data_IF_479353759559
#
_entry.id   IF_479353759559
#
_cell.length_a   1.000
_cell.length_b   1.000
_cell.length_c   1.000
_cell.angle_alpha   90.00
_cell.angle_beta   90.00
_cell.angle_gamma   90.00
#
_symmetry.space_group_name_H-M   'P 1'
#
loop_
_entity.id
_entity.type
_entity.pdbx_description
1 polymer ?
#
# COMPACT_ATOMS: atom_id res chain seq x y z
N UNK A 1 61.42 12.48 38.67
CA UNK A 1 62.45 11.61 39.01
C UNK A 1 63.51 13.31 37.97
N UNK A 2 64.14 13.63 39.08
CA UNK A 2 65.50 13.71 39.25
C UNK A 2 66.30 13.43 37.66
N UNK A 3 67.31 14.95 37.75
CA UNK A 3 68.51 15.40 38.64
C UNK A 3 69.68 16.82 38.04
N UNK A 4 68.80 17.51 38.16
CA UNK A 4 70.16 18.56 38.68
C UNK A 4 71.49 17.92 38.70
N UNK A 5 72.35 18.40 38.49
CA UNK A 5 73.96 18.78 39.61
C UNK A 5 74.55 20.01 39.14
N UNK A 6 75.12 20.30 40.55
CA UNK A 6 75.50 21.56 41.01
C UNK A 6 76.91 21.79 40.40
N UNK A 7 77.06 23.09 40.28
CA UNK A 7 77.52 24.14 41.28
C UNK A 7 78.05 25.64 40.94
N UNK A 8 78.17 26.27 41.66
CA UNK A 8 79.05 27.08 41.88
C UNK A 8 78.49 28.42 42.64
N UNK A 9 79.14 28.71 44.25
CA UNK A 9 78.90 29.73 45.34
C UNK A 9 79.83 31.09 44.77
N UNK A 10 79.36 32.08 44.80
CA UNK A 10 79.61 33.34 45.56
C UNK A 10 80.81 33.18 45.36
N UNK A 11 81.17 35.10 45.23
CA UNK A 11 81.01 35.84 46.27
C UNK A 11 80.33 37.49 46.11
N UNK A 12 79.46 38.04 46.76
CA UNK A 12 79.88 39.27 47.56
C UNK A 12 80.57 40.62 46.84
N UNK A 13 79.91 41.98 46.81
CA UNK A 13 79.39 42.64 47.48
C UNK A 13 79.64 43.89 46.63
N UNK A 14 78.72 44.49 46.27
CA UNK A 14 78.45 46.00 45.86
C UNK A 14 76.86 46.64 46.12
N UNK A 15 76.42 47.72 46.93
CA UNK A 15 74.83 48.20 47.09
C UNK A 15 75.56 49.13 45.64
N UNK A 16 74.79 50.00 44.88
CA UNK A 16 74.45 51.37 44.65
C UNK A 16 72.98 51.76 43.92
N UNK A 17 72.92 52.51 45.22
CA UNK A 17 71.92 53.91 44.03
C UNK A 17 70.66 53.15 43.80
N UNK A 18 69.48 53.59 44.72
CA UNK A 18 68.13 53.60 44.12
C UNK A 18 68.17 54.73 43.10
N UNK A 19 68.60 54.34 41.56
CA UNK A 19 68.49 54.83 40.75
C UNK A 19 66.46 55.16 40.48
N UNK A 20 65.93 56.16 40.78
CA UNK A 20 64.27 56.38 40.59
C UNK A 20 63.95 56.17 38.99
N UNK A 21 63.62 54.96 38.89
CA UNK A 21 62.90 54.16 37.60
C UNK A 21 62.32 54.92 36.46
N UNK A 22 62.75 55.66 35.52
CA UNK A 22 62.53 56.58 34.99
C UNK A 22 61.02 56.29 33.60
N UNK A 23 59.73 56.83 34.11
CA UNK A 23 58.52 55.77 33.73
C UNK A 23 58.61 55.59 32.26
N UNK A 24 59.39 56.00 31.41
CA UNK A 24 59.78 55.96 29.95
C UNK A 24 60.43 54.80 29.34
N UNK A 25 61.14 53.96 30.28
CA UNK A 25 61.30 52.58 30.05
C UNK A 25 60.73 51.60 30.36
N UNK A 26 59.60 52.16 30.92
CA UNK A 26 58.75 51.46 31.04
C UNK A 26 57.78 51.12 29.53
N UNK A 27 57.90 52.10 29.10
CA UNK A 27 56.90 52.88 27.69
C UNK A 27 57.46 51.86 26.46
N UNK A 28 58.95 51.42 26.47
CA UNK A 28 59.32 50.91 25.48
C UNK A 28 59.47 49.44 25.78
N UNK A 29 59.58 48.88 26.83
CA UNK A 29 58.90 47.71 27.25
C UNK A 29 57.79 47.07 26.83
N UNK A 30 56.62 47.98 27.81
CA UNK A 30 55.05 48.10 27.04
C UNK A 30 54.54 47.90 25.51
N UNK A 31 56.07 49.04 25.10
CA UNK A 31 55.81 48.51 23.65
C UNK A 31 56.09 47.52 22.41
N UNK A 32 56.96 46.83 22.94
CA UNK A 32 57.31 45.67 22.77
C UNK A 32 56.71 44.35 22.94
N UNK A 33 56.13 43.88 24.49
CA UNK A 33 54.52 43.52 24.61
C UNK A 33 53.47 43.84 23.91
N UNK A 34 53.80 44.90 23.76
CA UNK A 34 51.74 45.22 23.18
C UNK A 34 51.99 44.85 21.56
N UNK A 35 53.10 44.97 21.01
CA UNK A 35 53.63 44.39 19.63
C UNK A 35 53.54 42.87 19.48
N UNK A 36 54.08 42.57 19.63
CA UNK A 36 54.19 40.88 19.96
C UNK A 36 52.68 40.13 20.46
N UNK A 37 51.64 40.81 20.97
CA UNK A 37 50.78 40.49 21.14
C UNK A 37 49.95 40.43 20.29
N UNK A 38 49.84 42.05 19.40
CA UNK A 38 49.01 42.19 18.25
C UNK A 38 49.53 41.26 17.45
N UNK A 39 51.21 41.17 16.95
CA UNK A 39 51.58 40.71 15.76
C UNK A 39 50.88 38.63 16.08
N UNK A 40 51.02 38.31 17.24
CA UNK A 40 50.65 37.18 17.41
C UNK A 40 49.00 37.03 16.99
N UNK A 41 48.03 37.97 17.58
CA UNK A 41 46.67 37.64 17.71
C UNK A 41 46.58 37.84 16.17
N UNK A 42 46.86 39.05 15.21
CA UNK A 42 46.90 38.53 14.02
C UNK A 42 47.41 37.39 13.20
N UNK A 43 48.36 36.82 13.91
CA UNK A 43 49.07 35.40 12.83
C UNK A 43 47.68 34.41 13.27
N UNK A 44 47.18 34.59 14.27
CA UNK A 44 46.03 33.13 14.87
C UNK A 44 44.91 33.63 14.05
N UNK A 45 43.80 35.05 14.12
CA UNK A 45 43.04 35.71 13.17
C UNK A 45 43.37 34.97 11.56
N UNK A 46 45.05 35.08 11.16
CA UNK A 46 44.72 35.13 9.34
C UNK A 46 44.75 33.20 9.36
N UNK A 47 45.66 32.37 10.23
CA UNK A 47 45.79 31.11 10.36
C UNK A 47 44.12 30.48 10.53
N UNK A 48 43.20 31.39 11.15
CA UNK A 48 41.83 30.60 11.44
C UNK A 48 41.11 30.99 10.25
N UNK A 49 41.23 32.09 9.38
CA UNK A 49 41.07 32.37 7.94
C UNK A 49 41.10 31.49 6.98
N UNK A 50 42.44 30.85 7.13
CA UNK A 50 42.68 30.23 6.06
C UNK A 50 41.85 28.95 6.26
N UNK A 51 42.75 28.01 7.45
CA UNK A 51 41.79 27.30 7.57
C UNK A 51 39.64 27.13 7.32
N UNK A 52 39.02 28.10 8.17
CA UNK A 52 38.07 28.46 6.94
C UNK A 52 37.39 28.53 5.78
N UNK A 53 38.53 28.93 4.95
CA UNK A 53 38.42 29.45 3.72
C UNK A 53 38.96 27.64 2.80
N UNK A 54 39.51 26.97 3.38
CA UNK A 54 40.35 25.87 3.45
C UNK A 54 39.14 24.47 3.31
N UNK A 55 38.28 24.54 4.75
CA UNK A 55 37.07 23.91 4.60
C UNK A 55 35.83 24.09 4.17
N UNK A 56 35.90 25.80 3.60
CA UNK A 56 34.34 26.27 2.74
C UNK A 56 34.43 25.73 1.70
N UNK A 57 35.95 25.67 0.61
CA UNK A 57 36.64 25.21 -0.91
C UNK A 57 36.47 23.49 -0.66
N UNK A 58 36.67 22.95 0.20
CA UNK A 58 36.48 21.33 0.46
C UNK A 58 35.28 21.32 0.36
N UNK A 59 34.25 21.46 1.20
CA UNK A 59 32.77 21.55 0.94
C UNK A 59 32.15 21.78 -0.14
N UNK A 60 32.76 23.08 -0.67
CA UNK A 60 31.81 23.33 -2.38
C UNK A 60 32.54 22.53 -3.45
N UNK A 61 33.85 21.91 -3.02
CA UNK A 61 34.15 20.73 -3.87
C UNK A 61 33.53 19.44 -4.11
N UNK A 62 33.35 19.33 -2.92
CA UNK A 62 32.59 17.64 -2.51
C UNK A 62 30.66 18.25 -2.97
N UNK A 63 30.06 19.41 -2.72
CA UNK A 63 28.61 19.43 -3.58
C UNK A 63 28.78 19.80 -4.82
N UNK A 64 30.06 20.09 -5.95
CA UNK A 64 30.29 19.90 -7.29
C UNK A 64 30.49 18.89 -7.52
N UNK A 65 31.18 17.78 -6.70
CA UNK A 65 31.31 16.65 -7.51
C UNK A 65 30.28 15.81 -7.11
N UNK A 66 29.25 15.95 -5.74
CA UNK A 66 28.13 15.08 -6.04
C UNK A 66 27.37 15.37 -6.76
N UNK A 67 27.14 17.22 -6.90
CA UNK A 67 25.94 17.14 -8.75
C UNK A 67 26.91 16.88 -9.82
N UNK A 68 27.40 16.48 -10.23
CA UNK A 68 28.35 15.68 -11.33
C UNK A 68 28.16 14.33 -11.41
N UNK A 69 28.02 13.63 -10.01
CA UNK A 69 27.93 12.52 -10.13
C UNK A 69 26.19 12.14 -10.07
N UNK A 70 25.67 13.17 -9.66
CA UNK A 70 24.12 12.55 -9.79
C UNK A 70 23.76 13.29 -11.47
N UNK A 71 24.54 14.10 -12.38
CA UNK A 71 24.28 14.57 -13.43
C UNK A 71 24.39 13.19 -14.19
N UNK A 72 25.40 12.30 -14.32
CA UNK A 72 26.32 11.24 -14.95
C UNK A 72 24.91 10.35 -14.79
N UNK A 73 24.39 9.83 -13.21
CA UNK A 73 23.35 8.96 -13.15
C UNK A 73 21.96 9.29 -14.03
N UNK A 74 22.00 10.38 -14.04
CA UNK A 74 20.58 10.80 -14.77
C UNK A 74 20.75 10.92 -16.26
N UNK A 75 22.09 10.70 -17.09
CA UNK A 75 22.09 11.00 -18.42
C UNK A 75 22.21 9.16 -18.66
N UNK A 76 23.15 8.59 -17.71
CA UNK A 76 23.22 6.90 -18.01
C UNK A 76 21.57 6.52 -17.68
N UNK A 77 20.91 6.69 -16.74
CA UNK A 77 19.10 6.47 -16.17
C UNK A 77 18.77 6.90 -17.94
N UNK A 78 18.85 7.91 -18.36
CA UNK A 78 17.91 8.39 -19.68
C UNK A 78 18.79 7.65 -20.71
N UNK A 79 19.95 7.46 -20.98
CA UNK A 79 20.48 6.60 -22.12
C UNK A 79 19.66 5.29 -21.69
N UNK A 80 19.71 4.78 -20.71
CA UNK A 80 18.93 3.02 -20.35
C UNK A 80 17.34 3.12 -20.65
N UNK A 81 17.09 4.16 -20.30
CA UNK A 81 15.64 4.46 -20.90
C UNK A 81 15.29 4.41 -22.12
N UNK A 82 16.11 5.03 -22.89
CA UNK A 82 15.94 5.31 -23.91
C UNK A 82 16.50 3.76 -24.87
N UNK A 83 17.35 3.12 -24.70
CA UNK A 83 17.63 2.09 -25.02
C UNK A 83 16.11 0.84 -24.68
N UNK A 84 15.58 0.83 -23.57
CA UNK A 84 14.28 -0.04 -23.36
C UNK A 84 13.50 0.42 -24.12
N UNK A 85 13.39 2.01 -24.15
CA UNK A 85 11.91 2.40 -25.64
C UNK A 85 12.46 1.19 -26.86
N UNK A 86 13.40 1.60 -27.07
CA UNK A 86 14.13 0.95 -28.36
C UNK A 86 13.70 -1.10 -28.75
N UNK A 87 13.88 -1.13 -27.21
CA UNK A 87 13.67 -2.93 -26.98
C UNK A 87 11.73 -3.24 -27.22
N UNK A 88 11.23 -2.09 -26.45
CA UNK A 88 9.43 -2.03 -26.24
C UNK A 88 9.04 -2.22 -27.80
N UNK A 89 9.98 -1.57 -28.52
CA UNK A 89 9.78 -1.13 -30.30
C UNK A 89 10.18 -2.22 -31.43
N UNK A 90 10.73 -3.17 -30.51
CA UNK A 90 11.37 -4.02 -31.78
C UNK A 90 10.54 -5.01 -32.33
N UNK A 91 9.68 -5.21 -31.61
CA UNK A 91 8.49 -6.29 -31.99
C UNK A 91 9.04 -7.79 -31.60
N UNK A 92 9.75 -7.83 -30.93
CA UNK A 92 10.90 -9.38 -30.77
C UNK A 92 9.84 -9.31 -29.01
N UNK A 93 8.86 -10.79 -28.73
CA UNK A 93 8.28 -10.29 -27.27
C UNK A 93 9.24 -10.62 -26.23
N UNK A 94 10.19 -11.61 -26.61
CA UNK A 94 11.29 -11.67 -25.25
C UNK A 94 11.79 -9.88 -24.69
N UNK A 95 12.37 -9.39 -25.89
CA UNK A 95 12.97 -8.09 -25.41
C UNK A 95 12.09 -7.25 -24.99
N UNK A 96 10.97 -6.89 -25.59
CA UNK A 96 9.68 -6.37 -24.91
C UNK A 96 9.60 -6.67 -23.36
N UNK A 97 9.30 -8.19 -23.16
CA UNK A 97 9.39 -8.22 -21.51
C UNK A 97 10.42 -8.03 -20.61
N UNK A 98 11.48 -8.32 -21.40
CA UNK A 98 12.75 -7.85 -20.27
C UNK A 98 13.03 -5.89 -20.20
N UNK A 99 12.44 -5.72 -21.58
CA UNK A 99 12.46 -4.25 -21.53
C UNK A 99 11.54 -3.50 -20.55
N UNK A 100 9.97 -4.38 -20.14
CA UNK A 100 9.09 -3.75 -19.46
C UNK A 100 9.42 -4.46 -17.92
N UNK A 101 9.91 -5.17 -17.50
CA UNK A 101 10.31 -5.33 -16.28
C UNK A 101 11.70 -4.66 -16.01
N UNK A 102 12.30 -4.15 -16.85
CA UNK A 102 13.74 -3.01 -16.86
C UNK A 102 12.98 -1.48 -16.37
N UNK A 103 12.18 -1.21 -17.11
CA UNK A 103 11.69 0.12 -17.34
C UNK A 103 11.20 0.50 -15.81
N UNK A 104 10.32 -0.36 -15.31
CA UNK A 104 9.98 -0.59 -13.49
C UNK A 104 11.23 0.00 -12.90
N UNK A 105 11.74 -0.33 -13.00
CA UNK A 105 13.46 -0.58 -12.07
C UNK A 105 14.46 0.20 -12.56
N UNK A 106 14.23 0.96 -13.68
CA UNK A 106 15.29 1.89 -14.22
C UNK A 106 14.61 3.54 -13.85
N UNK A 107 13.37 3.51 -13.60
CA UNK A 107 12.40 4.45 -13.86
C UNK A 107 11.25 4.25 -12.38
N UNK A 108 12.33 4.48 -11.37
CA UNK A 108 11.68 4.01 -10.14
C UNK A 108 10.89 5.31 -9.33
N UNK A 109 11.25 6.63 -9.70
CA UNK A 109 11.08 7.79 -9.59
C UNK A 109 9.61 8.79 -10.21
N UNK A 110 9.41 8.06 -11.61
CA UNK A 110 8.42 8.56 -12.24
C UNK A 110 7.46 7.27 -12.50
N UNK A 111 6.76 7.32 -11.97
CA UNK A 111 5.58 6.30 -11.93
C UNK A 111 4.80 6.47 -13.33
N UNK A 112 4.30 8.18 -13.34
CA UNK A 112 3.89 8.38 -14.69
C UNK A 112 3.94 8.07 -15.82
N UNK A 113 6.05 8.27 -16.10
CA UNK A 113 6.31 7.53 -17.80
C UNK A 113 6.14 6.05 -17.48
N UNK A 114 6.38 5.59 -16.72
CA UNK A 114 6.28 3.83 -16.75
C UNK A 114 4.85 3.63 -17.03
N UNK A 115 3.88 3.81 -16.77
CA UNK A 115 2.07 3.97 -16.72
C UNK A 115 2.03 4.08 -18.07
N UNK A 116 2.31 5.16 -18.99
CA UNK A 116 2.17 5.97 -20.06
C UNK A 116 2.48 4.97 -20.64
N UNK A 117 3.86 4.82 -20.64
CA UNK A 117 4.75 3.63 -21.82
C UNK A 117 4.37 2.43 -21.72
N UNK A 118 3.82 1.46 -20.44
CA UNK A 118 3.34 0.09 -20.10
C UNK A 118 1.60 0.41 -20.56
N UNK A 119 1.07 1.33 -20.39
CA UNK A 119 0.05 1.02 -20.95
C UNK A 119 -0.65 0.83 -22.59
N UNK A 120 0.40 1.96 -23.38
CA UNK A 120 0.64 1.81 -24.64
C UNK A 120 0.84 0.62 -25.40
N UNK A 121 1.70 -0.48 -24.39
CA UNK A 121 2.03 -1.61 -24.64
C UNK A 121 1.19 -2.95 -24.21
N UNK A 122 0.44 -2.53 -23.37
CA UNK A 122 -0.25 -3.16 -23.30
C UNK A 122 -1.49 -3.47 -24.26
N UNK A 123 -2.19 -2.22 -24.44
CA UNK A 123 -3.11 -1.93 -25.32
C UNK A 123 -2.79 -2.61 -26.69
N UNK A 124 -1.68 -2.18 -27.13
CA UNK A 124 -0.94 -2.15 -28.68
C UNK A 124 -1.06 -3.89 -29.11
N UNK A 125 -0.18 -4.50 -28.00
CA UNK A 125 0.44 -6.01 -28.13
C UNK A 125 0.03 -7.15 -28.30
N UNK A 126 -0.36 -7.99 -29.97
CA UNK A 126 -0.83 -9.13 -29.78
C UNK A 126 -0.35 -10.45 -28.92
N UNK A 127 1.18 -10.23 -28.68
CA UNK A 127 1.55 -10.99 -27.72
C UNK A 127 1.12 -11.16 -26.24
N UNK A 128 0.92 -12.80 -26.36
CA UNK A 128 0.35 -12.84 -24.70
C UNK A 128 1.04 -12.47 -23.76
N UNK A 129 2.01 -12.99 -23.78
CA UNK A 129 3.25 -12.75 -23.18
C UNK A 129 3.77 -12.01 -22.66
N UNK A 130 4.03 -10.91 -23.19
CA UNK A 130 3.74 -9.25 -23.38
C UNK A 130 3.09 -8.77 -23.02
N UNK A 131 1.75 -8.94 -23.38
CA UNK A 131 0.59 -8.29 -22.76
C UNK A 131 0.16 -8.97 -21.07
N UNK A 132 0.69 -9.92 -21.03
CA UNK A 132 0.84 -10.59 -19.23
C UNK A 132 1.44 -9.68 -18.56
N UNK A 133 2.85 -9.78 -19.08
CA UNK A 133 3.89 -8.73 -18.59
C UNK A 133 3.83 -7.47 -18.18
N UNK A 134 3.17 -6.55 -19.44
CA UNK A 134 2.38 -4.97 -19.38
C UNK A 134 1.32 -5.09 -18.11
N UNK A 135 0.57 -6.19 -18.14
CA UNK A 135 -0.38 -5.95 -17.33
C UNK A 135 0.14 -6.20 -15.65
N UNK A 136 1.26 -7.31 -15.35
CA UNK A 136 1.67 -7.66 -14.49
C UNK A 136 2.25 -6.60 -13.69
N UNK A 137 3.37 -5.24 -14.32
CA UNK A 137 4.13 -4.15 -14.42
C UNK A 137 3.01 -3.03 -14.04
N UNK A 138 2.25 -2.83 -14.30
CA UNK A 138 1.10 -1.89 -14.34
C UNK A 138 0.26 -2.14 -12.83
N UNK A 139 0.17 -3.36 -12.77
CA UNK A 139 -0.65 -4.17 -11.25
C UNK A 139 0.64 -3.54 -10.03
N UNK A 140 1.83 -3.68 -9.75
CA UNK A 140 2.77 -3.01 -9.66
C UNK A 140 2.34 -1.11 -8.80
N UNK A 141 1.82 -0.46 -9.74
CA UNK A 141 1.47 0.63 -9.30
C UNK A 141 0.66 0.84 -8.64
N UNK A 142 0.90 2.23 -7.47
CA UNK A 142 -0.03 2.67 -6.57
C UNK A 142 -0.81 3.62 -7.18
N UNK A 143 -0.65 3.94 -8.39
CA UNK A 143 -1.97 5.14 -8.74
C UNK A 143 -3.16 4.81 -9.27
N UNK A 144 -4.18 5.40 -9.09
CA UNK A 144 -5.19 5.38 -9.22
C UNK A 144 -5.72 5.41 -10.71
N UNK A 145 -5.41 5.79 -11.27
CA UNK A 145 -5.51 5.89 -13.05
C UNK A 145 -4.86 4.76 -13.56
N UNK A 146 -4.06 3.76 -12.69
CA UNK A 146 -3.89 2.45 -13.51
C UNK A 146 -5.40 1.69 -13.46
N UNK A 147 -6.06 1.57 -12.08
CA UNK A 147 -7.14 0.46 -12.53
C UNK A 147 -7.79 1.28 -13.59
N UNK A 148 -8.25 2.41 -13.83
CA UNK A 148 -9.57 3.00 -14.76
C UNK A 148 -8.60 2.50 -16.23
N UNK A 149 -7.14 2.66 -16.70
CA UNK A 149 -6.57 2.09 -17.70
C UNK A 149 -7.03 0.41 -18.01
N UNK A 150 -6.30 -0.36 -16.72
CA UNK A 150 -6.42 -1.95 -17.09
C UNK A 150 -8.42 -1.86 -17.22
N UNK A 151 -9.24 -1.67 -16.42
CA UNK A 151 -10.53 -1.12 -16.68
C UNK A 151 -11.41 -0.93 -18.34
N UNK A 152 -10.51 -0.10 -18.94
CA UNK A 152 -11.04 0.14 -19.96
C UNK A 152 -10.32 -0.92 -21.08
N UNK A 153 -8.67 -1.34 -21.05
CA UNK A 153 -8.22 -2.22 -21.48
C UNK A 153 -8.75 -3.82 -21.71
N UNK A 154 -9.61 -4.35 -20.05
CA UNK A 154 -11.04 -5.43 -20.21
C UNK A 154 -12.02 -4.78 -20.97
N UNK A 155 -12.96 -3.66 -21.19
CA UNK A 155 -13.58 -3.51 -21.87
C UNK A 155 -12.99 -3.63 -23.55
N UNK A 156 -11.97 -2.97 -23.64
CA UNK A 156 -11.58 -3.36 -25.21
C UNK A 156 -11.41 -4.78 -25.53
N UNK A 157 -10.88 -5.52 -24.74
CA UNK A 157 -10.65 -6.84 -24.65
C UNK A 157 -11.24 -7.96 -24.79
N UNK A 158 -12.72 -7.47 -24.44
CA UNK A 158 -13.62 -8.67 -23.63
C UNK A 158 -14.70 -9.25 -24.97
N UNK A 159 -14.31 -8.84 -26.59
CA UNK A 159 -14.50 -9.07 -27.61
C UNK A 159 -13.49 -9.91 -28.46
N UNK A 160 -12.15 -9.56 -27.90
CA UNK A 160 -11.58 -10.00 -29.16
C UNK A 160 -10.59 -11.38 -28.50
N UNK A 161 -10.21 -11.36 -27.04
CA UNK A 161 -10.19 -12.12 -26.35
C UNK A 161 -10.56 -12.41 -25.08
N UNK A 162 -11.62 -12.93 -24.60
CA UNK A 162 -12.25 -12.93 -23.51
C UNK A 162 -10.98 -13.48 -22.25
N UNK A 163 -9.97 -14.11 -22.71
CA UNK A 163 -8.95 -14.07 -21.25
C UNK A 163 -8.24 -13.15 -21.28
N UNK A 164 -7.56 -12.29 -21.73
CA UNK A 164 -6.90 -11.09 -21.40
C UNK A 164 -8.02 -10.28 -21.13
N UNK A 165 -9.47 -10.09 -21.55
CA UNK A 165 -10.38 -9.44 -21.09
C UNK A 165 -10.14 -9.56 -19.17
N UNK A 166 -10.45 -10.53 -18.73
CA UNK A 166 -10.10 -11.29 -17.46
C UNK A 166 -8.96 -10.70 -16.65
N UNK A 167 -7.90 -11.04 -17.09
CA UNK A 167 -6.58 -10.63 -17.06
C UNK A 167 -6.38 -8.99 -16.42
N UNK A 168 -6.91 -8.32 -17.27
CA UNK A 168 -6.70 -6.91 -17.36
C UNK A 168 -7.68 -6.34 -15.74
N UNK A 169 -9.11 -6.94 -16.31
CA UNK A 169 -10.05 -7.12 -15.41
C UNK A 169 -9.91 -7.50 -13.49
N UNK A 170 -9.06 -8.02 -13.40
CA UNK A 170 -8.47 -8.58 -12.16
C UNK A 170 -7.26 -7.69 -12.03
N UNK A 171 -6.67 -7.67 -12.66
CA UNK A 171 -5.38 -6.31 -12.77
C UNK A 171 -6.33 -4.41 -12.19
N UNK A 172 -7.09 -4.49 -12.84
CA UNK A 172 -7.58 -3.21 -12.47
C UNK A 172 -8.24 -3.37 -11.16
N UNK A 173 -9.25 -4.30 -10.61
CA UNK A 173 -9.33 -4.25 -9.20
C UNK A 173 -8.44 -4.74 -8.45
N UNK A 174 -7.43 -5.41 -8.51
CA UNK A 174 -6.45 -5.37 -7.30
C UNK A 174 -5.68 -4.07 -7.03
N UNK A 175 -5.50 -2.87 -8.31
CA UNK A 175 -4.81 -1.99 -8.27
C UNK A 175 -5.73 -0.91 -7.82
N UNK A 176 -7.05 -0.66 -8.32
CA UNK A 176 -8.36 0.31 -7.93
C UNK A 176 -8.31 0.10 -6.39
N UNK A 177 -8.48 -1.51 -5.62
CA UNK A 177 -8.13 -1.41 -3.86
C UNK A 177 -7.03 -1.11 -3.67
N UNK A 178 -5.90 -1.61 -3.88
CA UNK A 178 -4.34 -1.55 -3.51
C UNK A 178 -4.34 0.17 -2.97
N UNK A 179 -4.68 1.22 -4.36
CA UNK A 179 -4.86 2.23 -4.42
C UNK A 179 -5.60 2.84 -2.99
N UNK A 180 -6.76 2.49 -2.79
CA UNK A 180 -7.32 2.66 -1.82
C UNK A 180 -6.92 2.26 0.03
N UNK A 181 -6.36 1.40 -0.38
CA UNK A 181 -5.53 0.48 1.02
C UNK A 181 -4.24 1.29 1.64
N UNK A 182 -4.36 1.31 2.93
CA UNK A 182 -3.24 2.01 3.54
C UNK A 182 -2.41 1.16 4.28
N UNK A 183 -1.53 1.37 4.64
CA UNK A 183 -0.66 0.81 5.79
C UNK A 183 -0.91 -0.03 6.63
N UNK A 184 -0.93 -1.59 6.70
CA UNK A 184 -1.68 -2.01 8.11
C UNK A 184 -3.11 -2.85 7.48
N UNK A 185 -3.04 -2.52 6.66
CA UNK A 185 -4.64 -3.20 5.77
C UNK A 185 -4.34 -4.04 4.87
N UNK A 186 -5.44 -5.49 5.19
CA UNK A 186 -5.85 -6.46 4.54
C UNK A 186 -7.27 -6.56 4.31
N UNK A 187 -7.17 -7.01 2.37
CA UNK A 187 -8.93 -7.38 2.29
C UNK A 187 -8.58 -8.75 1.63
N UNK A 188 -9.20 -9.75 2.19
CA UNK A 188 -9.63 -11.12 1.90
C UNK A 188 -11.22 -10.91 1.34
N UNK A 189 -11.15 -11.58 -0.19
CA UNK A 189 -11.93 -11.76 -0.67
C UNK A 189 -12.58 -12.76 -1.51
N UNK A 190 -13.69 -13.23 -1.24
CA UNK A 190 -14.01 -14.25 -1.15
C UNK A 190 -14.08 -15.51 -2.99
N UNK A 191 -13.35 -14.15 -4.17
CA UNK A 191 -13.93 -14.87 -5.30
C UNK A 191 -12.65 -13.42 -5.74
N UNK A 192 -12.24 -13.53 -7.17
CA UNK A 192 -11.53 -12.52 -7.84
C UNK A 192 -12.52 -12.20 -8.60
N UNK A 193 -11.96 -10.82 -9.15
CA UNK A 193 -13.24 -10.04 -10.28
C UNK A 193 -13.07 -10.99 -11.62
N UNK A 194 -14.66 -11.22 -12.08
CA UNK A 194 -15.37 -11.48 -12.86
C UNK A 194 -15.94 -13.01 -12.11
N UNK A 195 -15.50 -13.44 -10.95
CA UNK A 195 -15.76 -14.45 -9.94
C UNK A 195 -17.10 -14.60 -9.33
N UNK A 196 -17.97 -15.86 -9.10
CA UNK A 196 -19.36 -15.75 -8.61
C UNK A 196 -18.54 -16.49 -7.02
N UNK A 197 -19.64 -15.77 -5.70
CA UNK A 197 -19.71 -16.64 -4.61
C UNK A 197 -20.68 -18.10 -5.00
N UNK A 198 -20.51 -18.77 -3.98
CA UNK A 198 -21.78 -19.94 -3.73
C UNK A 198 -22.05 -19.89 -2.49
N UNK A 199 -23.36 -20.58 -2.55
CA UNK A 199 -24.04 -20.78 -1.39
C UNK A 199 -24.07 -22.01 -1.02
N UNK A 200 -23.69 -22.99 -0.37
CA UNK A 200 -23.51 -24.90 0.23
C UNK A 200 -25.32 -25.05 0.65
N UNK A 201 -26.14 -25.22 0.05
CA UNK A 201 -26.73 -26.24 1.54
C UNK A 201 -26.73 -27.39 2.42
N UNK A 202 -25.89 -28.11 2.28
CA UNK A 202 -24.89 -29.29 2.70
C UNK A 202 -24.05 -28.05 4.17
N UNK A 203 -23.50 -27.45 3.61
CA UNK A 203 -23.05 -26.33 4.82
C UNK A 203 -23.92 -25.40 5.92
N UNK A 204 -25.33 -25.32 4.88
CA UNK A 204 -25.83 -24.04 5.69
C UNK A 204 -25.58 -22.71 5.71
N UNK A 205 -24.31 -22.90 4.88
CA UNK A 205 -23.96 -21.27 4.92
C UNK A 205 -23.21 -21.21 3.27
N UNK A 206 -22.62 -19.65 3.24
CA UNK A 206 -21.73 -19.56 1.91
C UNK A 206 -20.70 -20.32 2.14
N UNK A 207 -20.07 -20.64 0.95
CA UNK A 207 -18.93 -21.32 0.82
C UNK A 207 -17.46 -21.02 0.88
N UNK A 208 -17.79 -19.78 1.35
CA UNK A 208 -16.21 -19.20 1.49
C UNK A 208 -16.04 -19.17 3.09
N UNK A 209 -17.46 -18.63 3.60
CA UNK A 209 -17.54 -18.30 5.18
C UNK A 209 -17.48 -19.38 5.60
N UNK A 210 -18.06 -20.45 5.50
CA UNK A 210 -17.93 -22.07 6.00
C UNK A 210 -16.54 -22.24 6.10
N UNK A 211 -15.76 -22.13 5.00
CA UNK A 211 -14.35 -22.55 4.86
C UNK A 211 -13.20 -21.35 5.79
N UNK A 212 -13.89 -20.05 5.62
CA UNK A 212 -13.42 -19.56 6.74
C UNK A 212 -13.23 -19.41 7.60
N UNK A 213 -14.32 -19.91 8.34
CA UNK A 213 -14.36 -20.06 9.58
C UNK A 213 -13.65 -21.31 10.19
N UNK A 214 -13.79 -22.26 9.43
CA UNK A 214 -12.93 -23.59 9.68
C UNK A 214 -11.59 -23.52 9.48
N UNK A 215 -10.98 -22.80 8.67
CA UNK A 215 -10.11 -22.48 8.56
C UNK A 215 -8.97 -21.34 9.80
N UNK A 216 -10.01 -20.72 10.32
CA UNK A 216 -10.02 -19.69 11.69
C UNK A 216 -10.20 -20.37 12.69
N UNK A 217 -10.81 -21.48 12.72
CA UNK A 217 -10.87 -22.48 14.08
C UNK A 217 -9.90 -23.65 14.42
N UNK A 218 -9.44 -24.04 13.16
CA UNK A 218 -8.43 -25.43 13.14
C UNK A 218 -7.06 -25.09 13.90
N UNK A 219 -6.87 -25.86 14.84
CA UNK A 219 -5.47 -25.67 15.88
C UNK A 219 -4.13 -26.11 15.02
N UNK A 220 -4.62 -26.44 13.69
CA UNK A 220 -3.23 -26.75 12.67
C UNK A 220 -3.25 -25.59 11.65
N UNK A 221 -4.16 -24.48 12.01
CA UNK A 221 -4.80 -23.78 10.85
C UNK A 221 -3.48 -22.83 10.39
N UNK A 222 -3.63 -21.49 9.93
CA UNK A 222 -2.68 -20.28 9.95
C UNK A 222 -2.98 -19.11 10.76
N UNK A 223 -3.44 -19.62 11.81
CA UNK A 223 -3.42 -18.92 13.27
C UNK A 223 -2.69 -19.60 14.13
N UNK A 224 -1.76 -18.97 14.68
CA UNK A 224 -0.87 -19.29 15.75
C UNK A 224 -0.68 -18.45 16.74
N UNK A 225 -1.13 -19.04 17.87
CA UNK A 225 -0.71 -17.48 19.21
C UNK A 225 -1.85 -16.44 19.62
N UNK A 226 -2.81 -16.58 18.88
CA UNK A 226 -3.52 -15.32 18.30
C UNK A 226 -3.34 -14.30 17.16
N UNK A 227 -2.45 -14.95 16.23
CA UNK A 227 -1.79 -14.26 14.78
C UNK A 227 -1.70 -15.09 14.12
N UNK A 228 -2.91 -13.99 13.03
CA UNK A 228 -3.22 -15.50 11.79
C UNK A 228 -1.79 -14.82 10.59
N UNK A 229 -1.10 -15.89 9.77
CA UNK A 229 -0.45 -15.43 9.17
C UNK A 229 -1.02 -15.42 7.89
N UNK A 230 -1.04 -14.73 7.06
CA UNK A 230 -1.57 -14.43 5.96
C UNK A 230 -0.77 -15.32 4.77
N UNK A 231 0.41 -15.46 5.28
CA UNK A 231 1.06 -16.09 4.00
C UNK A 231 0.81 -18.05 3.94
N UNK A 232 0.31 -17.91 4.84
CA UNK A 232 -0.18 -19.70 5.26
C UNK A 232 -2.04 -19.64 5.15
N UNK A 233 -2.40 -18.58 4.96
CA UNK A 233 -4.39 -18.59 4.63
C UNK A 233 -4.65 -19.14 3.43
N UNK A 234 -4.69 -19.13 2.71
CA UNK A 234 -4.79 -19.61 1.28
C UNK A 234 -4.67 -21.03 1.41
N UNK A 235 -3.47 -21.72 1.88
CA UNK A 235 -3.35 -23.29 1.72
C UNK A 235 -4.17 -23.89 2.52
N UNK A 236 -4.87 -23.11 3.54
CA UNK A 236 -5.88 -23.82 4.41
C UNK A 236 -7.26 -23.37 3.98
N UNK A 237 -7.28 -22.25 3.30
CA UNK A 237 -8.58 -22.11 2.83
C UNK A 237 -8.75 -22.75 1.47
N UNK A 238 -7.93 -22.57 0.47
CA UNK A 238 -8.10 -22.81 -1.08
C UNK A 238 -8.61 -24.75 -0.52
N UNK A 239 -8.33 -25.75 -0.05
CA UNK A 239 -9.03 -26.91 -0.22
C UNK A 239 -10.11 -26.94 0.22
N UNK A 240 -10.32 -26.45 0.87
CA UNK A 240 -11.89 -26.49 1.67
C UNK A 240 -12.66 -25.29 0.65
N UNK A 241 -12.31 -24.74 0.34
CA UNK A 241 -13.03 -24.44 -0.72
C UNK A 241 -13.31 -25.13 -2.17
N UNK A 242 -12.43 -25.74 -2.68
CA UNK A 242 -12.63 -26.80 -3.63
C UNK A 242 -12.81 -28.00 -3.39
N UNK A 243 -13.18 -28.58 -2.20
CA UNK A 243 -13.68 -29.60 -1.79
C UNK A 243 -15.36 -29.18 -1.47
N UNK A 244 -15.69 -28.48 -1.25
CA UNK A 244 -17.20 -27.45 -1.29
C UNK A 244 -17.74 -27.21 -2.40
N UNK A 245 -17.10 -26.90 -3.25
CA UNK A 245 -17.72 -25.90 -4.51
C UNK A 245 -16.52 -26.37 -5.48
N UNK A 246 -16.10 -27.04 -6.50
CA UNK A 246 -14.56 -26.96 -7.37
C UNK A 246 -15.19 -26.12 -8.56
N UNK A 247 -16.13 -25.26 -8.53
CA UNK A 247 -16.55 -24.39 -9.74
C UNK A 247 -16.32 -23.12 -8.50
N UNK A 248 -16.32 -22.85 -7.67
CA UNK A 248 -15.74 -21.72 -6.99
C UNK A 248 -14.47 -21.24 -7.47
N UNK A 249 -14.44 -20.03 -7.73
CA UNK A 249 -12.70 -19.41 -8.06
C UNK A 249 -12.39 -19.36 -6.71
N UNK A 250 -11.05 -19.23 -6.55
CA UNK A 250 -10.08 -19.05 -5.60
C UNK A 250 -10.24 -18.00 -4.55
N UNK A 251 -10.34 -17.40 -3.42
CA UNK A 251 -10.39 -16.32 -2.58
C UNK A 251 -9.00 -15.80 -3.27
N UNK A 252 -9.29 -14.40 -3.46
CA UNK A 252 -7.63 -13.50 -3.81
C UNK A 252 -7.58 -12.75 -2.50
N UNK A 253 -6.25 -12.03 -2.10
CA UNK A 253 -5.66 -11.33 -1.26
C UNK A 253 -5.02 -10.19 -1.46
N UNK A 254 -5.13 -8.91 -0.98
CA UNK A 254 -4.50 -7.80 -1.17
C UNK A 254 -4.14 -6.81 -0.13
N UNK A 255 -3.14 -6.52 -0.01
CA UNK A 255 -2.37 -6.36 1.40
C UNK A 255 -1.38 -5.53 1.16
N UNK A 256 -0.70 -4.58 1.98
CA UNK A 256 0.30 -4.00 2.24
C UNK A 256 1.80 -4.80 2.30
N UNK A 257 1.86 -5.82 1.70
CA UNK A 257 2.97 -6.78 1.92
C UNK A 257 2.84 -7.17 4.16
N UNK A 258 2.08 -6.93 4.53
CA UNK A 258 1.79 -7.80 6.10
C UNK A 258 1.70 -8.83 5.65
N UNK A 259 2.60 -9.65 6.46
CA UNK A 259 2.32 -11.62 6.45
C UNK A 259 1.74 -11.83 7.73
N UNK A 260 1.65 -10.98 8.88
CA UNK A 260 0.97 -11.39 10.35
C UNK A 260 -0.17 -10.49 10.93
N UNK A 261 -1.37 -10.99 11.27
CA UNK A 261 -1.95 -10.07 11.84
C UNK A 261 -2.43 -10.38 13.51
N UNK A 262 -2.57 -9.89 14.22
CA UNK A 262 -2.99 -9.99 15.84
C UNK A 262 -4.27 -10.28 15.68
N UNK A 263 -4.91 -11.57 15.95
CA UNK A 263 -6.50 -11.65 15.32
C UNK A 263 -6.71 -12.02 16.94
N UNK A 264 -6.70 -12.47 17.66
CA UNK A 264 -6.98 -12.61 19.35
C UNK A 264 -6.44 -12.16 20.22
N UNK A 265 -6.97 -12.65 20.96
CA UNK A 265 -6.20 -12.43 22.79
C UNK A 265 -4.73 -12.83 22.74
N UNK A 266 -3.93 -11.53 23.24
CA UNK A 266 -3.57 -10.60 23.84
C UNK A 266 -4.61 -9.45 23.53
N UNK A 267 -4.34 -9.52 22.04
CA UNK A 267 -4.67 -8.26 21.24
C UNK A 267 -6.30 -7.92 21.31
N UNK A 268 -6.40 -6.88 21.20
CA UNK A 268 -7.77 -6.09 20.93
C UNK A 268 -8.25 -6.14 19.88
N UNK A 269 -9.52 -6.59 19.62
CA UNK A 269 -9.84 -7.01 18.53
C UNK A 269 -11.45 -6.59 18.13
N UNK A 270 -11.42 -5.62 17.51
CA UNK A 270 -13.07 -4.53 17.20
C UNK A 270 -13.48 -5.11 15.85
N UNK A 271 -14.69 -6.34 15.98
CA UNK A 271 -15.24 -6.55 14.44
C UNK A 271 -16.52 -6.03 14.42
N UNK A 272 -16.72 -5.69 12.67
CA UNK A 272 -18.15 -5.57 12.19
C UNK A 272 -18.56 -6.42 11.34
N UNK A 273 -19.31 -7.38 11.74
CA UNK A 273 -19.64 -8.56 10.82
C UNK A 273 -21.28 -8.27 10.44
N UNK A 274 -21.37 -8.10 8.73
CA UNK A 274 -22.43 -7.71 8.34
C UNK A 274 -22.73 -8.88 7.54
N UNK A 275 -24.33 -8.58 7.25
CA UNK A 275 -24.68 -9.89 6.48
C UNK A 275 -26.26 -9.07 5.84
N UNK A 276 -26.15 -9.54 4.75
CA UNK A 276 -27.28 -8.57 3.54
C UNK A 276 -28.04 -9.96 2.88
N UNK A 277 -28.85 -10.10 3.89
CA UNK A 277 -29.56 -11.30 3.04
C UNK A 277 -30.91 -10.74 2.39
N UNK A 278 -31.82 -9.74 2.38
CA UNK A 278 -32.70 -9.01 2.49
C UNK A 278 -32.58 -7.21 1.62
N UNK A 279 -32.99 -7.27 0.32
CA UNK A 279 -32.90 -6.09 -0.36
C UNK A 279 -34.63 -5.35 -0.20
N UNK A 280 -34.29 -3.97 -0.51
CA UNK A 280 -35.60 -3.05 -0.87
C UNK A 280 -35.95 -3.07 -1.81
N UNK A 281 -35.33 -3.25 -2.82
CA UNK A 281 -35.04 -3.47 -4.21
C UNK A 281 -35.77 -5.04 -4.44
N UNK A 282 -36.98 -5.48 -5.24
CA UNK A 282 -37.20 -6.74 -5.52
C UNK A 282 -36.32 -6.82 -6.66
N UNK A 283 -35.69 -5.92 -7.82
CA UNK A 283 -34.75 -6.83 -8.41
C UNK A 283 -33.14 -7.32 -7.92
N UNK A 284 -32.92 -7.29 -6.61
CA UNK A 284 -31.93 -7.88 -6.18
C UNK A 284 -32.54 -9.16 -5.18
N UNK A 285 -31.83 -10.58 -5.77
CA UNK A 285 -32.56 -11.67 -5.04
C UNK A 285 -31.95 -12.01 -3.81
N UNK A 286 -33.16 -12.07 -2.55
CA UNK A 286 -32.65 -12.50 -1.71
C UNK A 286 -31.51 -13.41 -1.41
N UNK A 287 -30.75 -13.46 -0.54
CA UNK A 287 -29.72 -14.68 -0.39
C UNK A 287 -30.29 -15.51 0.94
N UNK A 288 -29.74 -16.95 0.78
CA UNK A 288 -30.36 -17.82 1.60
C UNK A 288 -29.30 -17.56 2.77
N UNK A 289 -28.63 -16.85 2.85
CA UNK A 289 -27.56 -17.62 4.27
C UNK A 289 -26.62 -16.22 4.96
N UNK A 290 -26.80 -15.29 4.04
CA UNK A 290 -25.39 -13.81 4.52
C UNK A 290 -25.71 -13.54 6.02
N UNK A 291 -27.04 -13.79 6.02
CA UNK A 291 -27.14 -13.31 7.71
C UNK A 291 -26.77 -14.26 8.89
N UNK A 292 -26.90 -15.63 8.25
CA UNK A 292 -26.48 -16.48 8.80
C UNK A 292 -25.10 -16.68 9.35
N UNK A 293 -24.25 -16.05 7.74
CA UNK A 293 -23.49 -16.22 7.76
C UNK A 293 -22.19 -15.31 8.78
N UNK A 294 -22.90 -13.91 8.77
CA UNK A 294 -22.74 -13.17 9.71
C UNK A 294 -22.63 -13.11 10.85
N UNK A 295 -23.80 -14.11 11.37
CA UNK A 295 -23.79 -14.53 12.54
C UNK A 295 -22.86 -15.34 12.96
N UNK A 296 -22.58 -16.68 12.25
CA UNK A 296 -21.39 -17.98 12.05
C UNK A 296 -20.07 -16.97 12.95
N UNK A 297 -19.82 -16.21 11.93
CA UNK A 297 -18.46 -15.43 11.90
C UNK A 297 -18.71 -14.33 13.68
N UNK A 298 -19.36 -13.97 13.60
CA UNK A 298 -19.82 -12.83 15.24
C UNK A 298 -19.30 -14.07 16.54
N UNK A 299 -20.18 -15.53 16.28
CA UNK A 299 -20.28 -15.93 16.84
C UNK A 299 -18.50 -17.16 17.25
N UNK A 300 -18.30 -16.94 16.43
CA UNK A 300 -16.29 -17.09 16.48
C UNK A 300 -15.84 -16.12 16.74
N UNK A 301 -15.85 -15.04 16.16
CA UNK A 301 -14.68 -13.72 16.84
C UNK A 301 -15.08 -13.37 18.42
N UNK A 302 -16.57 -13.66 18.92
CA UNK A 302 -16.67 -13.44 20.54
C UNK A 302 -16.45 -14.79 21.01
N UNK A 303 -15.91 -15.88 20.48
CA UNK A 303 -15.36 -17.16 21.57
C UNK A 303 -14.33 -17.09 21.65
N UNK A 304 -13.34 -15.77 21.11
CA UNK A 304 -11.73 -15.71 21.03
C UNK A 304 -11.89 -14.02 21.71
N UNK A 305 -12.47 -13.70 22.40
CA UNK A 305 -12.86 -12.53 22.74
C UNK A 305 -12.86 -11.11 22.34
N UNK A 306 -13.15 -10.83 20.95
CA UNK A 306 -13.24 -9.91 20.08
C UNK A 306 -14.40 -9.43 20.95
N UNK A 307 -14.56 -7.98 20.61
CA UNK A 307 -16.01 -6.98 21.04
C UNK A 307 -16.50 -6.78 19.51
N UNK A 308 -17.93 -7.32 19.07
CA UNK A 308 -17.96 -7.66 17.85
C UNK A 308 -19.83 -7.08 17.91
N UNK A 309 -19.82 -5.79 17.05
CA UNK A 309 -21.21 -5.45 16.53
C UNK A 309 -21.39 -6.35 15.26
N UNK A 310 -22.86 -6.97 15.00
CA UNK A 310 -23.91 -7.35 14.09
C UNK A 310 -24.71 -6.64 13.47
N UNK A 311 -24.55 -6.48 12.31
CA UNK A 311 -25.65 -5.90 11.55
C UNK A 311 -25.86 -6.89 10.55
N UNK A 312 -27.71 -6.68 10.14
CA UNK A 312 -28.61 -7.77 9.29
C UNK A 312 -29.30 -6.79 8.72
N UNK A 313 -29.20 -6.87 7.34
CA UNK A 313 -29.67 -6.49 6.20
C UNK A 313 -30.23 -4.67 6.65
N UNK A 314 -28.63 -4.21 6.84
CA UNK A 314 -28.30 -2.86 6.82
C UNK A 314 -28.59 -1.80 5.71
N UNK A 315 -28.83 -0.58 5.42
CA UNK A 315 -28.34 0.49 4.26
C UNK A 315 -27.58 0.98 4.21
N UNK A 316 -26.59 1.71 3.61
CA UNK A 316 -25.93 1.89 3.24
C UNK A 316 -25.20 3.10 4.32
N UNK A 317 -26.35 3.97 4.54
CA UNK A 317 -25.29 5.08 5.59
C UNK A 317 -25.47 4.07 7.18
N UNK A 318 -26.08 3.33 7.25
CA UNK A 318 -25.98 2.83 8.78
C UNK A 318 -24.67 2.20 8.57
N UNK A 319 -24.27 1.14 7.69
CA UNK A 319 -22.53 0.85 7.47
C UNK A 319 -21.37 2.01 7.54
N UNK A 320 -22.07 2.89 6.78
CA UNK A 320 -20.76 3.75 7.09
C UNK A 320 -20.76 4.70 8.24
N UNK A 321 -22.05 4.70 9.00
CA UNK A 321 -22.11 6.14 10.06
C UNK A 321 -21.98 4.34 11.48
N UNK A 322 -21.44 3.18 11.45
CA UNK A 322 -21.09 1.88 12.14
C UNK A 322 -19.47 2.24 12.03
N UNK A 323 -18.58 2.79 10.90
CA UNK A 323 -17.38 2.02 10.60
C UNK A 323 -17.59 3.57 11.37
N UNK A 324 -17.66 4.42 11.03
CA UNK A 324 -17.49 6.36 11.67
C UNK A 324 -16.91 6.01 13.21
N UNK A 325 -18.32 4.94 13.77
CA UNK A 325 -18.50 4.91 15.55
C UNK A 325 -16.91 4.24 16.01
N UNK A 326 -15.96 3.14 15.30
CA UNK A 326 -14.97 2.89 15.57
C UNK A 326 -14.06 3.65 15.64
N UNK A 327 -13.88 4.94 14.73
CA UNK A 327 -13.23 5.84 14.45
C UNK A 327 -12.63 6.34 15.74
N UNK A 328 -14.01 6.87 16.48
CA UNK A 328 -14.26 7.55 17.87
C UNK A 328 -13.96 7.32 19.15
N UNK A 329 -13.84 5.60 18.89
CA UNK A 329 -13.05 4.67 20.32
C UNK A 329 -12.78 3.65 20.04
N UNK A 330 -11.52 3.52 19.06
CA UNK A 330 -10.34 3.04 18.84
C UNK A 330 -9.13 3.41 19.50
N UNK A 331 -8.01 2.64 19.52
CA UNK A 331 -6.69 3.21 19.70
C UNK A 331 -5.96 2.20 18.64
N UNK A 332 -4.91 2.62 18.84
CA UNK A 332 -3.42 2.58 17.79
C UNK A 332 -3.11 0.66 18.36
N UNK A 333 -3.61 0.19 19.26
CA UNK A 333 -3.32 -1.01 19.89
C UNK A 333 -3.43 -2.54 19.06
N UNK A 334 -4.77 -2.16 18.43
CA UNK A 334 -5.49 -3.17 18.33
C UNK A 334 -5.83 -3.66 16.73
N UNK A 335 -6.68 -4.41 16.39
CA UNK A 335 -7.28 -4.67 14.83
C UNK A 335 -8.79 -4.66 15.11
N UNK A 336 -8.83 -3.97 14.00
CA UNK A 336 -10.25 -3.82 13.35
C UNK A 336 -10.88 -5.07 12.07
N UNK A 337 -11.46 -5.61 12.33
CA UNK A 337 -11.91 -6.40 11.49
C UNK A 337 -13.07 -6.32 10.78
N UNK A 338 -13.03 -6.03 9.45
CA UNK A 338 -14.72 -5.74 9.03
C UNK A 338 -14.59 -7.47 8.00
N UNK A 339 -16.13 -8.02 8.44
CA UNK A 339 -17.00 -9.45 7.76
C UNK A 339 -17.86 -8.33 6.96
N UNK A 340 -18.43 -8.71 5.48
CA UNK A 340 -19.16 -8.67 5.13
C UNK A 340 -19.53 -9.55 4.03
N UNK A 341 -20.86 -10.04 4.00
CA UNK A 341 -21.39 -11.23 3.41
C UNK A 341 -22.55 -10.64 2.68
N UNK A 342 -23.04 -10.55 1.54
CA UNK A 342 -23.96 -10.23 0.42
C UNK A 342 -23.79 -10.20 -0.86
N UNK A 343 -24.53 -9.65 -1.59
CA UNK A 343 -24.25 -9.62 -3.06
C UNK A 343 -23.27 -8.21 -2.91
N UNK A 344 -22.57 -8.29 -4.25
CA UNK A 344 -21.43 -7.61 -4.48
C UNK A 344 -21.75 -7.98 -6.20
N UNK A 345 -20.86 -6.91 -7.24
CA UNK A 345 -20.54 -7.12 -8.10
C UNK A 345 -19.22 -5.82 -8.35
N UNK A 346 -19.17 -5.39 -9.96
CA UNK A 346 -18.22 -4.92 -10.11
C UNK A 346 -18.33 -4.01 -11.52
N UNK A 347 -18.30 -2.57 -11.60
CA UNK A 347 -18.79 -1.65 -12.73
C UNK A 347 -17.78 -1.10 -12.74
N UNK A 348 -16.95 -0.88 -14.18
CA UNK A 348 -16.01 -0.48 -14.43
C UNK A 348 -14.52 -0.33 -13.71
N UNK A 349 -14.46 -1.47 -13.19
CA UNK A 349 -13.39 -1.84 -12.34
C UNK A 349 -13.48 -1.99 -10.60
N UNK A 350 -14.45 -0.83 -10.39
CA UNK A 350 -14.89 -0.51 -9.11
C UNK A 350 -15.39 -1.71 -8.56
N UNK A 351 -15.12 -2.60 -7.67
CA UNK A 351 -15.74 -3.59 -6.80
C UNK A 351 -16.86 -2.67 -6.04
N UNK A 352 -18.29 -3.12 -6.03
CA UNK A 352 -19.14 -2.34 -5.13
C UNK A 352 -19.97 -3.46 -4.57
N UNK A 353 -20.52 -3.55 -3.14
CA UNK A 353 -20.83 -4.17 -2.22
C UNK A 353 -22.59 -3.58 -1.98
N UNK A 354 -23.51 -4.37 -1.96
CA UNK A 354 -25.44 -4.19 -2.08
C UNK A 354 -25.37 -4.16 -0.74
N UNK A 355 -25.74 -3.07 0.24
CA UNK A 355 -26.58 -2.75 0.99
C UNK A 355 -28.20 -2.88 1.08
N UNK A 356 -29.05 -2.93 2.12
CA UNK A 356 -30.41 -3.03 2.06
C UNK A 356 -31.33 -2.38 0.98
N UNK A 357 -30.53 -1.45 1.34
CA UNK A 357 -31.11 -0.15 0.47
C UNK A 357 -30.56 -0.03 -1.18
N UNK A 358 -29.26 -1.11 -1.65
CA UNK A 358 -28.80 -0.82 -2.84
C UNK A 358 -29.82 -1.53 -4.02
N UNK A 359 -29.81 -0.91 -5.12
CA UNK A 359 -30.41 -1.17 -6.51
C UNK A 359 -29.92 -1.84 -7.44
N UNK A 360 -29.82 -2.57 -8.52
CA UNK A 360 -28.97 -3.19 -9.25
C UNK A 360 -28.75 -2.69 -10.54
N UNK A 361 -27.13 -2.21 -11.28
CA UNK A 361 -26.95 -1.87 -12.60
C UNK A 361 -28.47 -2.29 -13.31
N UNK A 362 -28.64 -1.54 -14.12
CA UNK A 362 -29.48 -1.39 -15.54
C UNK A 362 -29.47 -2.68 -16.32
N UNK A 363 -28.19 -3.49 -16.67
CA UNK A 363 -27.65 -4.28 -16.97
C UNK A 363 -28.34 -5.95 -16.32
N UNK A 364 -27.80 -5.53 -14.71
CA UNK A 364 -28.61 -7.31 -14.13
C UNK A 364 -29.94 -7.15 -14.41
N UNK A 365 -30.60 -5.50 -14.77
CA UNK A 365 -32.06 -5.79 -14.54
C UNK A 365 -32.71 -6.17 -15.73
N UNK A 366 -31.66 -6.39 -16.87
CA UNK A 366 -32.19 -7.34 -17.98
C UNK A 366 -31.76 -9.05 -18.42
N UNK A 367 -30.50 -8.93 -17.40
CA UNK A 367 -30.44 -10.50 -17.34
C UNK A 367 -31.54 -10.99 -16.17
N UNK A 368 -32.21 -10.16 -15.51
CA UNK A 368 -33.40 -10.60 -14.66
C UNK A 368 -34.77 -10.68 -15.46
N UNK A 369 -35.01 -9.80 -16.05
CA UNK A 369 -36.17 -9.47 -16.78
C UNK A 369 -35.84 -8.95 -18.51
N UNK A 370 -35.59 -10.27 -19.15
CA UNK A 370 -36.23 -10.42 -20.23
C UNK A 370 -35.75 -11.16 -21.45
N UNK A 371 -36.44 -12.26 -21.70
CA UNK A 371 -35.96 -12.27 -23.54
C UNK A 371 -36.96 -11.08 -24.20
N UNK A 372 -35.47 -9.96 -24.66
CA UNK A 372 -35.49 -8.99 -25.65
C UNK A 372 -35.74 -7.64 -25.49
N UNK A 373 -34.62 -7.22 -24.80
CA UNK A 373 -33.75 -5.65 -25.92
C UNK A 373 -35.29 -4.66 -26.10
N UNK A 374 -34.81 -3.35 -25.59
CA UNK A 374 -34.63 -2.26 -25.94
C UNK A 374 -34.55 -1.06 -24.70
N UNK A 375 -33.25 -0.21 -24.90
CA UNK A 375 -32.81 0.59 -24.08
C UNK A 375 -33.28 2.15 -23.56
N UNK A 376 -32.72 2.16 -22.17
CA UNK A 376 -32.85 3.99 -21.87
C UNK A 376 -31.89 3.76 -21.08
N UNK A 377 -31.15 5.20 -20.83
CA UNK A 377 -30.11 5.27 -20.05
C UNK A 377 -30.83 5.78 -18.58
N UNK A 378 -29.91 4.94 -17.39
CA UNK A 378 -30.33 4.96 -15.93
C UNK A 378 -28.88 5.44 -15.14
N UNK A 379 -28.80 5.85 -13.76
CA UNK A 379 -27.66 6.12 -13.14
C UNK A 379 -27.36 5.10 -12.66
N UNK A 380 -25.84 5.17 -12.93
CA UNK A 380 -24.93 3.26 -13.00
C UNK A 380 -24.76 2.94 -11.18
N UNK A 381 -25.16 3.68 -10.24
CA UNK A 381 -23.95 3.79 -8.94
C UNK A 381 -24.89 3.30 -7.56
N UNK A 382 -26.01 2.66 -6.91
CA UNK A 382 -26.23 2.66 -5.64
C UNK A 382 -25.79 1.41 -5.24
N UNK A 383 -24.68 0.72 -5.21
CA UNK A 383 -23.74 -0.13 -4.61
C UNK A 383 -22.91 0.97 -3.88
N UNK A 384 -22.18 0.59 -2.74
CA UNK A 384 -21.31 0.82 -2.05
C UNK A 384 -20.04 0.75 -2.80
N UNK A 385 -19.46 1.50 -3.43
CA UNK A 385 -17.83 1.53 -3.79
C UNK A 385 -17.17 0.92 -2.89
N UNK A 386 -16.43 -0.17 -2.91
CA UNK A 386 -15.62 -0.57 -1.56
C UNK A 386 -14.10 0.75 -1.83
N UNK A 387 -14.12 1.02 -2.71
CA UNK A 387 -13.16 2.45 -2.33
C UNK A 387 -13.40 3.43 -1.12
N UNK A 388 -14.94 3.73 -1.26
CA UNK A 388 -15.57 4.58 -0.01
C UNK A 388 -15.53 3.59 1.51
N UNK A 389 -15.84 2.57 1.06
CA UNK A 389 -15.67 1.49 2.98
C UNK A 389 -14.67 1.99 2.91
N UNK A 390 -13.07 2.11 2.17
CA UNK A 390 -11.83 2.00 2.64
C UNK A 390 -11.27 3.20 2.71
N UNK A 391 -11.92 4.25 2.37
CA UNK A 391 -11.80 5.73 3.05
C UNK A 391 -12.21 6.11 4.26
N UNK A 392 -13.26 5.66 4.22
CA UNK A 392 -13.92 5.14 6.49
C UNK A 392 -12.67 4.15 7.01
N UNK A 393 -12.44 3.26 6.90
CA UNK A 393 -11.61 2.13 7.16
C UNK A 393 -10.31 2.33 7.87
N UNK A 394 -10.05 3.55 6.88
CA UNK A 394 -8.44 3.89 6.59
C UNK A 394 -7.90 5.28 7.59
N UNK A 395 -9.32 6.07 8.04
CA UNK A 395 -9.33 7.12 9.11
C UNK A 395 -9.46 6.34 10.89
N UNK A 396 -9.60 4.83 11.19
CA UNK A 396 -9.57 4.39 11.90
C UNK A 396 -8.47 3.91 12.78
N UNK A 397 -8.42 4.61 13.75
CA UNK A 397 -6.90 4.59 14.32
C UNK A 397 -6.38 2.96 14.71
N UNK A 398 -6.74 1.84 14.01
CA UNK A 398 -6.14 0.53 14.59
C UNK A 398 -4.76 0.64 13.97
N UNK A 399 -3.82 -0.44 14.27
CA UNK A 399 -2.55 -0.57 13.49
C UNK A 399 -2.72 -1.81 12.49
N UNK A 400 -3.64 -2.48 12.66
CA UNK A 400 -4.33 -3.17 11.96
C UNK A 400 -5.46 -3.30 11.62
N UNK A 401 -6.05 -3.54 9.95
CA UNK A 401 -7.22 -3.72 9.69
C UNK A 401 -7.58 -4.84 8.69
N UNK A 402 -8.32 -5.61 8.58
CA UNK A 402 -8.56 -7.01 8.16
C UNK A 402 -10.12 -6.99 7.52
N UNK A 403 -10.04 -6.65 6.42
CA UNK A 403 -11.33 -6.77 5.52
C UNK A 403 -11.91 -8.12 4.69
N UNK A 404 -12.57 -9.29 5.35
CA UNK A 404 -13.68 -10.40 4.74
C UNK A 404 -14.71 -9.94 3.52
N UNK A 405 -14.47 -10.08 2.55
CA UNK A 405 -15.53 -9.69 1.93
C UNK A 405 -16.07 -11.66 0.92
N UNK A 406 -16.86 -11.79 1.57
CA UNK A 406 -17.96 -13.06 0.40
C UNK A 406 -19.34 -11.99 0.01
N UNK A 407 -18.85 -11.95 -0.65
CA UNK A 407 -19.50 -11.09 -2.08
C UNK A 407 -19.19 -11.58 -3.38
N UNK A 408 -19.89 -11.73 -4.98
CA UNK A 408 -19.60 -11.57 -5.79
C UNK A 408 -19.05 -9.94 -6.43
N UNK A 409 -17.94 -11.02 -7.58
CA UNK A 409 -17.04 -9.80 -8.13
C UNK A 409 -17.40 -10.23 -9.71
N UNK A 410 -18.66 -10.34 -9.82
CA UNK A 410 -19.04 -10.25 -11.43
C UNK A 410 -19.30 -9.15 -12.51
N UNK A 411 -19.02 -9.05 -13.59
CA UNK A 411 -18.85 -7.62 -14.06
C UNK A 411 -20.45 -7.60 -14.41
N UNK A 412 -20.60 -6.46 -14.49
CA UNK A 412 -22.27 -6.00 -14.91
C UNK A 412 -22.48 -5.25 -16.39
N UNK A 413 -20.96 -4.57 -17.04
CA UNK A 413 -21.29 -4.17 -17.87
C UNK A 413 -21.52 -4.90 -19.07
N UNK A 414 -20.93 -5.89 -19.39
CA UNK A 414 -20.81 -6.92 -20.83
C UNK A 414 -21.77 -7.94 -20.82
N UNK A 415 -22.82 -7.26 -21.44
CA UNK A 415 -24.13 -8.03 -21.99
C UNK A 415 -24.04 -9.41 -23.24
N UNK A 416 -22.58 -9.76 -22.73
CA UNK A 416 -22.28 -10.98 -23.57
C UNK A 416 -22.26 -12.22 -22.70
N UNK A 417 -23.17 -12.89 -22.84
CA UNK A 417 -22.84 -14.32 -22.52
C UNK A 417 -22.55 -15.13 -23.83
#
# INVERSE_FOLDING_TARGET
MSLREKALALPRTAAPEVKKKDSWDKAGVLASILSSVVIASLTLVLNHTIQQTQVDMQAQQLKASQETARREERNQNAKATTDLIQYLLSGEPAKQRIALIALRRAVQDDDDLVVNIVSVVASTSKDQSVYSTATDTLQASHDPRVSRILADMSVAQSKEDPKRSVVAYQAAQRVGVQAAVGSGTTIVYATPAGGYTFESAAAGAGVFTHALIDTLQSNIGPVKQGVLDLSKLASYLNPRIALSTPSQPMPFVVNDGSTSIPLWAPAKTQVLAIGIAKYTSPAIPSLLYSARDAQAFTALMKSHGAEVSTMIDVTQNQILKKIDEYASNGDDSGTFVLYFAGHGWNSKGVQRLAAADSFPPSSLRAELTQPQTRGIILPQDNGMPLSDIMQHIERLPFRHKLVFIDACANEVETGNR
#
